data_IF_315528067322
#
_entry.id   IF_315528067322
#
_cell.length_a   1.000
_cell.length_b   1.000
_cell.length_c   1.000
_cell.angle_alpha   90.00
_cell.angle_beta   90.00
_cell.angle_gamma   90.00
#
_symmetry.space_group_name_H-M   'P 1'
#
loop_
_entity.id
_entity.type
_entity.pdbx_description
1 polymer ?
#
# COMPACT_ATOMS: atom_id res chain seq x y z
N UNK A 1 25.45 29.59 -5.50
CA UNK A 1 24.96 28.51 -5.90
C UNK A 1 24.73 27.20 -4.82
N UNK A 2 23.62 27.17 -4.68
CA UNK A 2 22.93 25.18 -4.07
C UNK A 2 21.82 24.86 -4.59
N UNK A 3 22.52 24.36 -5.76
CA UNK A 3 21.56 23.56 -6.62
C UNK A 3 20.37 22.48 -6.05
N UNK A 4 19.08 23.21 -6.57
CA UNK A 4 17.88 22.54 -5.48
C UNK A 4 18.08 21.42 -6.86
N UNK A 5 18.13 20.48 -5.99
CA UNK A 5 17.34 18.98 -6.64
C UNK A 5 16.46 18.62 -6.68
N UNK A 6 15.40 19.64 -7.35
CA UNK A 6 13.90 18.89 -7.23
C UNK A 6 13.70 17.99 -7.53
N UNK A 7 14.07 16.94 -6.96
CA UNK A 7 13.34 15.35 -6.75
C UNK A 7 11.76 15.25 -7.56
N UNK A 8 11.18 14.95 -8.61
CA UNK A 8 9.90 15.02 -9.17
C UNK A 8 9.58 14.09 -8.06
N UNK A 9 8.52 13.87 -7.05
CA UNK A 9 7.69 13.59 -6.57
C UNK A 9 7.38 11.61 -6.96
N UNK A 10 6.57 12.05 -8.69
CA UNK A 10 6.13 10.78 -9.21
C UNK A 10 7.14 9.79 -9.05
N UNK A 11 8.38 10.19 -10.01
CA UNK A 11 9.48 9.23 -9.75
C UNK A 11 10.26 8.68 -8.84
N UNK A 12 10.17 9.40 -7.31
CA UNK A 12 10.57 8.74 -6.53
C UNK A 12 9.05 7.81 -5.98
N UNK A 13 7.50 8.32 -6.04
CA UNK A 13 6.73 7.21 -6.12
C UNK A 13 6.73 5.69 -6.67
N UNK A 14 6.95 6.02 -8.04
CA UNK A 14 7.38 4.84 -8.88
C UNK A 14 8.27 3.82 -8.46
N UNK A 15 9.45 4.62 -8.07
CA UNK A 15 10.86 3.48 -7.30
C UNK A 15 10.56 3.12 -6.53
N UNK A 16 9.71 3.92 -5.37
CA UNK A 16 9.42 3.07 -3.88
C UNK A 16 8.28 1.87 -4.18
N UNK A 17 7.17 2.06 -5.26
CA UNK A 17 6.09 1.09 -5.59
C UNK A 17 6.98 -0.28 -5.88
N UNK A 18 7.76 -0.47 -6.85
CA UNK A 18 8.42 -1.62 -7.01
C UNK A 18 9.17 -2.39 -5.89
N UNK A 19 10.09 -1.59 -5.24
CA UNK A 19 10.62 -2.35 -4.11
C UNK A 19 11.74 -2.59 -4.58
N UNK A 20 12.93 -3.68 -3.56
CA UNK A 20 13.54 -4.75 -3.95
C UNK A 20 13.36 -5.82 -4.81
N UNK A 21 14.01 -6.63 -5.18
CA UNK A 21 13.41 -7.60 -6.31
C UNK A 21 12.95 -8.87 -5.13
N UNK A 22 13.11 -9.11 -4.29
CA UNK A 22 12.98 -10.10 -3.33
C UNK A 22 11.17 -9.81 -2.62
N UNK A 23 11.51 -8.61 -2.65
CA UNK A 23 10.13 -8.25 -2.56
C UNK A 23 8.75 -8.58 -3.36
N UNK A 24 9.35 -7.94 -4.62
CA UNK A 24 8.22 -7.93 -5.90
C UNK A 24 8.08 -9.22 -6.47
N UNK A 25 9.35 -10.10 -5.94
CA UNK A 25 9.18 -11.76 -6.13
C UNK A 25 7.99 -12.36 -5.07
N UNK A 26 7.91 -12.17 -4.09
CA UNK A 26 6.60 -12.91 -2.97
C UNK A 26 5.57 -12.19 -3.18
N UNK A 27 5.53 -10.70 -3.34
CA UNK A 27 4.21 -10.15 -3.84
C UNK A 27 3.29 -11.05 -5.30
N UNK A 28 4.36 -11.25 -6.16
CA UNK A 28 3.96 -12.00 -6.91
C UNK A 28 3.28 -13.70 -6.48
N UNK A 29 4.32 -14.45 -6.09
CA UNK A 29 3.82 -15.21 -5.19
C UNK A 29 2.54 -15.84 -5.22
N UNK A 30 2.49 -14.70 -3.74
CA UNK A 30 1.17 -14.38 -3.01
C UNK A 30 -0.19 -14.16 -3.45
N UNK A 31 -0.10 -13.32 -4.57
CA UNK A 31 -0.68 -12.95 -5.63
C UNK A 31 -1.07 -14.39 -6.25
N UNK A 32 -0.93 -14.85 -6.81
CA UNK A 32 -0.68 -16.46 -7.43
C UNK A 32 -1.92 -17.29 -6.80
N UNK A 33 -1.18 -17.38 -5.36
CA UNK A 33 -1.68 -18.01 -4.31
C UNK A 33 -3.31 -17.60 -4.30
N UNK A 34 -3.58 -16.54 -3.88
CA UNK A 34 -4.80 -16.06 -3.60
C UNK A 34 -5.45 -16.03 -4.73
N UNK A 35 -4.99 -15.76 -6.28
CA UNK A 35 -5.94 -16.12 -7.19
C UNK A 35 -6.16 -17.47 -7.01
N UNK A 36 -5.48 -18.58 -6.81
CA UNK A 36 -6.07 -19.81 -7.03
C UNK A 36 -7.25 -20.15 -6.08
N UNK A 37 -7.53 -19.58 -4.68
CA UNK A 37 -7.50 -20.22 -3.85
C UNK A 37 -8.75 -18.62 -3.62
N UNK A 38 -8.65 -17.76 -3.84
CA UNK A 38 -10.03 -16.93 -3.79
C UNK A 38 -10.61 -15.49 -2.98
N UNK A 39 -11.13 -15.40 -2.72
CA UNK A 39 -11.44 -14.78 -1.62
C UNK A 39 -12.21 -15.73 -0.60
N UNK A 40 -11.91 -15.76 1.03
CA UNK A 40 -12.51 -16.86 1.64
C UNK A 40 -14.12 -16.05 1.63
N UNK A 41 -14.75 -17.74 2.36
CA UNK A 41 -16.56 -17.21 3.03
C UNK A 41 -16.58 -17.14 4.34
N UNK A 42 -17.96 -16.86 4.85
CA UNK A 42 -17.76 -17.21 6.72
C UNK A 42 -17.97 -18.55 6.75
N UNK A 43 -18.06 -19.67 5.98
CA UNK A 43 -18.19 -21.26 5.96
C UNK A 43 -16.96 -21.63 6.70
N UNK A 44 -15.34 -21.19 6.12
CA UNK A 44 -14.27 -21.36 6.61
C UNK A 44 -14.53 -20.65 8.05
N UNK A 45 -13.46 -21.48 9.13
CA UNK A 45 -14.01 -21.10 10.61
C UNK A 45 -13.03 -20.15 10.69
N UNK A 46 -11.59 -19.52 10.25
CA UNK A 46 -11.19 -18.78 10.63
C UNK A 46 -11.96 -17.40 10.11
N UNK A 47 -12.83 -17.22 9.14
CA UNK A 47 -13.33 -16.16 8.66
C UNK A 47 -15.21 -15.81 9.13
N UNK A 48 -15.64 -16.99 10.31
CA UNK A 48 -17.06 -16.91 10.27
C UNK A 48 -17.44 -15.89 11.10
N UNK A 49 -17.04 -15.06 11.51
CA UNK A 49 -17.36 -13.60 12.16
C UNK A 49 -16.70 -12.32 11.61
N UNK A 50 -16.02 -12.61 10.06
CA UNK A 50 -15.91 -11.74 8.78
C UNK A 50 -16.20 -11.62 7.74
N UNK A 51 -16.97 -11.20 7.26
CA UNK A 51 -17.82 -11.44 6.35
C UNK A 51 -17.41 -10.57 5.21
N UNK A 52 -16.64 -10.87 4.51
CA UNK A 52 -15.70 -10.68 2.98
C UNK A 52 -16.49 -10.24 1.73
N UNK A 53 -17.41 -10.73 1.76
CA UNK A 53 -18.21 -10.10 0.58
C UNK A 53 -18.55 -9.15 0.10
N UNK A 54 -19.00 -8.25 0.79
CA UNK A 54 -19.09 -6.81 0.07
C UNK A 54 -18.05 -6.03 -0.61
N UNK A 55 -16.33 -6.36 0.30
CA UNK A 55 -15.26 -6.21 -0.37
C UNK A 55 -15.12 -6.66 -1.59
N UNK A 56 -14.84 -7.77 -1.56
CA UNK A 56 -15.36 -8.79 -3.12
C UNK A 56 -15.86 -8.73 -4.24
N UNK A 57 -17.25 -7.95 -3.73
CA UNK A 57 -18.29 -7.06 -4.91
C UNK A 57 -17.95 -5.76 -5.24
N UNK A 58 -17.01 -5.25 -4.76
CA UNK A 58 -16.95 -3.65 -4.87
C UNK A 58 -15.35 -3.80 -6.05
N UNK A 59 -15.98 -3.06 -6.97
CA UNK A 59 -15.21 -2.94 -7.66
C UNK A 59 -14.54 -1.48 -7.24
N UNK A 60 -12.82 -1.78 -7.14
CA UNK A 60 -12.19 -0.50 -6.77
C UNK A 60 -11.49 -0.25 -8.18
N UNK A 61 -11.24 1.08 -8.20
CA UNK A 61 -10.41 1.52 -8.62
C UNK A 61 -9.05 1.94 -8.17
N UNK A 62 -8.01 2.21 -8.81
CA UNK A 62 -7.19 3.17 -8.55
C UNK A 62 -7.31 4.42 -7.93
N UNK A 63 -7.44 5.20 -7.05
CA UNK A 63 -7.60 7.10 -6.69
C UNK A 63 -6.27 7.18 -7.58
N UNK A 64 -7.00 8.45 -8.16
CA UNK A 64 -5.57 9.47 -8.61
C UNK A 64 -4.80 10.30 -7.81
N UNK A 65 -3.63 10.09 -7.96
CA UNK A 65 -3.01 10.35 -6.72
C UNK A 65 -2.98 12.24 -6.34
N UNK A 66 -3.56 12.13 -5.27
CA UNK A 66 -3.65 14.13 -4.69
C UNK A 66 -2.42 14.11 -3.37
N UNK A 67 -1.32 14.44 -4.54
CA UNK A 67 0.20 14.41 -3.53
C UNK A 67 0.27 15.47 -2.66
N UNK A 68 -0.46 16.61 -2.99
CA UNK A 68 -1.37 17.91 -2.24
C UNK A 68 -1.70 17.61 -0.57
N UNK A 69 -2.93 16.85 -0.91
CA UNK A 69 -3.48 16.35 0.14
C UNK A 69 -2.56 15.54 1.00
N UNK A 70 -1.96 14.54 0.50
CA UNK A 70 -0.85 13.42 0.87
C UNK A 70 0.13 13.91 1.68
N UNK A 71 1.01 14.95 1.26
CA UNK A 71 1.64 15.91 2.06
C UNK A 71 0.95 16.52 3.19
N UNK A 72 -0.39 17.47 3.31
CA UNK A 72 -0.65 17.68 4.13
C UNK A 72 -1.17 17.01 5.65
N UNK A 73 -1.43 15.74 4.98
CA UNK A 73 -2.05 14.55 5.79
C UNK A 73 -0.65 14.28 6.53
N UNK A 74 0.32 14.11 6.07
CA UNK A 74 1.98 14.00 6.91
C UNK A 74 2.11 14.80 7.86
N UNK A 75 2.22 16.42 7.33
CA UNK A 75 2.53 17.05 8.09
C UNK A 75 1.51 17.33 9.34
N UNK A 76 0.07 16.92 9.55
CA UNK A 76 -0.77 16.90 10.32
C UNK A 76 -0.55 15.52 11.20
N UNK A 77 0.26 14.67 10.61
CA UNK A 77 -0.06 13.14 11.23
C UNK A 77 1.43 13.14 11.93
N UNK A 78 2.37 13.54 11.99
CA UNK A 78 3.61 13.38 12.17
C UNK A 78 3.80 13.66 14.17
N UNK A 79 3.42 12.30 14.64
CA UNK A 79 3.94 12.16 16.23
C UNK A 79 5.57 12.25 15.93
N UNK A 80 5.65 13.68 16.35
CA UNK A 80 7.46 14.09 17.11
C UNK A 80 8.83 12.99 16.45
N UNK A 81 9.61 13.76 16.71
CA UNK A 81 11.43 13.15 16.06
C UNK A 81 11.68 11.56 16.36
N UNK A 82 10.91 11.34 17.64
CA UNK A 82 10.96 9.78 17.73
C UNK A 82 10.36 8.88 17.44
N UNK A 83 9.60 8.84 15.97
CA UNK A 83 8.75 7.99 15.60
C UNK A 83 9.59 7.36 14.47
N UNK A 84 11.12 7.40 14.15
CA UNK A 84 11.80 6.78 13.84
C UNK A 84 13.03 6.06 14.60
N UNK A 85 12.29 5.47 15.42
CA UNK A 85 12.82 4.15 15.58
C UNK A 85 12.65 2.83 15.32
N UNK A 86 13.31 2.38 13.92
CA UNK A 86 13.16 0.86 13.94
C UNK A 86 14.42 0.28 14.93
N UNK A 87 13.59 -0.80 16.14
CA UNK A 87 14.56 -1.45 16.60
C UNK A 87 13.88 -2.51 16.01
#
# INVERSE_FOLDING_TARGET
MKSSTTVQVPELVAKLGEGPDWLAERRQAAFERFRALGFPTTRDEAWRYTNVSPIARTHFRSAEPDWARAVSLLERAWVGESAVRLV
#
